data_IF_122927043083
#
_entry.id   IF_122927043083
#
_cell.length_a   1.000
_cell.length_b   1.000
_cell.length_c   1.000
_cell.angle_alpha   90.00
_cell.angle_beta   90.00
_cell.angle_gamma   90.00
#
_symmetry.space_group_name_H-M   'P 1'
#
loop_
_entity.id
_entity.type
_entity.pdbx_description
1 polymer ?
#
# COMPACT_ATOMS: atom_id res chain seq x y z
N UNK A 1 -8.17 19.14 0.60
CA UNK A 1 -7.25 19.82 1.52
C UNK A 1 -5.53 19.46 0.71
N UNK A 2 -4.65 20.13 0.52
CA UNK A 2 -3.51 20.10 0.16
C UNK A 2 -2.33 19.77 0.81
N UNK A 3 -2.06 18.08 0.59
CA UNK A 3 -0.99 17.24 1.31
C UNK A 3 0.17 17.76 2.12
N UNK A 4 0.56 17.61 3.69
CA UNK A 4 1.28 18.28 3.75
C UNK A 4 2.93 17.44 3.33
N UNK A 5 4.19 17.71 3.29
CA UNK A 5 5.42 17.32 2.39
C UNK A 5 6.15 15.80 2.98
N UNK A 6 5.37 15.82 4.57
CA UNK A 6 5.50 15.02 5.21
C UNK A 6 4.47 13.08 4.69
N UNK A 7 3.56 13.96 3.99
CA UNK A 7 2.56 13.12 3.69
C UNK A 7 2.83 12.25 2.48
N UNK A 8 3.36 13.21 1.58
CA UNK A 8 3.89 13.07 0.37
C UNK A 8 5.06 11.87 0.22
N UNK A 9 6.09 12.01 1.55
CA UNK A 9 6.79 11.51 1.75
C UNK A 9 6.56 9.88 2.05
N UNK A 10 6.12 9.92 3.26
CA UNK A 10 6.18 8.88 3.70
C UNK A 10 4.99 8.00 2.83
N UNK A 11 3.91 8.42 1.37
CA UNK A 11 3.60 7.27 0.92
C UNK A 11 4.16 7.06 -0.23
N UNK A 12 5.24 7.89 -0.48
CA UNK A 12 6.45 7.51 -1.66
C UNK A 12 7.61 6.44 -0.96
N UNK A 13 7.75 6.51 0.05
CA UNK A 13 8.98 5.77 1.19
C UNK A 13 7.66 4.41 1.23
N UNK A 14 7.00 4.43 1.47
CA UNK A 14 5.97 3.06 1.96
C UNK A 14 5.52 2.09 0.58
N UNK A 15 5.17 2.93 -0.29
CA UNK A 15 5.05 2.18 -1.59
C UNK A 15 6.44 1.90 -2.20
N UNK A 16 8.03 2.52 -2.17
CA UNK A 16 9.10 1.63 -2.20
C UNK A 16 9.55 0.83 -1.30
N UNK A 17 9.09 0.65 -0.26
CA UNK A 17 8.59 -0.49 0.71
C UNK A 17 8.59 -2.02 -0.17
N UNK A 18 7.21 -1.56 -0.03
CA UNK A 18 6.11 -2.51 -0.78
C UNK A 18 6.75 -3.45 -1.86
N UNK A 19 7.15 -2.33 -2.78
CA UNK A 19 8.16 -3.01 -4.02
C UNK A 19 9.21 -3.43 -3.94
N UNK A 20 9.88 -3.35 -2.97
CA UNK A 20 11.32 -4.07 -2.45
C UNK A 20 10.72 -5.20 -1.73
N UNK A 21 9.86 -5.49 -1.26
CA UNK A 21 9.75 -7.08 -0.87
C UNK A 21 9.46 -7.89 -2.03
N UNK A 22 8.30 -7.14 -3.08
CA UNK A 22 7.75 -7.83 -3.86
C UNK A 22 8.92 -8.44 -5.19
N UNK A 23 9.63 -7.22 -5.18
CA UNK A 23 11.30 -7.57 -6.13
C UNK A 23 12.06 -8.58 -5.16
N UNK A 24 12.27 -8.55 -4.29
CA UNK A 24 12.85 -9.28 -3.29
C UNK A 24 12.50 -10.97 -3.39
N UNK A 25 11.11 -10.66 -3.11
CA UNK A 25 10.18 -11.85 -3.68
C UNK A 25 9.69 -12.72 -5.28
N UNK A 26 10.49 -11.89 -6.09
CA UNK A 26 10.39 -12.11 -7.51
C UNK A 26 9.03 -11.64 -8.03
N UNK A 27 7.49 -10.91 -7.24
CA UNK A 27 6.78 -10.90 -7.39
C UNK A 27 6.71 -9.94 -8.02
N UNK A 28 5.95 -10.38 -9.48
CA UNK A 28 5.46 -9.73 -10.94
C UNK A 28 4.48 -8.43 -10.31
N UNK A 29 4.22 -7.57 -10.35
CA UNK A 29 3.68 -6.44 -10.19
C UNK A 29 3.10 -5.27 -10.68
N UNK A 30 1.93 -4.52 -10.95
CA UNK A 30 1.04 -3.31 -11.38
C UNK A 30 1.23 -2.47 -10.52
N UNK A 31 1.83 -1.02 -10.40
CA UNK A 31 1.49 -0.11 -8.98
C UNK A 31 0.90 0.91 -9.63
N UNK A 32 -0.62 1.46 -9.06
CA UNK A 32 -1.04 2.95 -9.58
C UNK A 32 -0.88 3.64 -8.79
N UNK A 33 -0.78 5.14 -8.71
CA UNK A 33 -1.20 6.48 -7.50
C UNK A 33 -1.37 7.86 -8.74
N UNK A 34 -2.27 8.60 -8.67
CA UNK A 34 -3.77 8.05 -7.92
C UNK A 34 -4.42 7.64 -8.71
N UNK A 35 -5.27 6.31 -8.59
CA UNK A 35 -6.32 5.88 -9.45
C UNK A 35 -7.59 6.22 -8.30
N UNK A 36 -8.80 6.58 -8.75
CA UNK A 36 -10.21 6.62 -8.20
C UNK A 36 -10.85 5.36 -8.75
N UNK A 37 -11.15 4.28 -7.21
CA UNK A 37 -11.91 3.28 -7.00
C UNK A 37 -13.42 3.76 -6.75
N UNK A 38 -14.04 3.47 -8.03
CA UNK A 38 -15.63 4.08 -8.32
C UNK A 38 -16.59 2.93 -8.62
N UNK A 39 -17.86 2.74 -7.64
CA UNK A 39 -18.52 1.53 -8.12
C UNK A 39 -19.44 2.23 -8.43
N UNK A 40 -20.55 1.93 -9.26
CA UNK A 40 -22.16 2.80 -8.85
C UNK A 40 -22.97 2.68 -8.01
N UNK A 41 -23.39 4.00 -6.95
CA UNK A 41 -24.08 3.77 -6.08
C UNK A 41 -22.84 4.17 -4.72
N UNK A 42 -21.93 3.98 -4.98
CA UNK A 42 -20.82 3.79 -3.78
C UNK A 42 -20.19 4.92 -4.28
N UNK A 43 -19.64 5.26 -3.06
CA UNK A 43 -18.61 7.08 -2.92
C UNK A 43 -17.38 6.11 -3.41
N UNK A 44 -16.91 7.08 -4.43
CA UNK A 44 -15.65 6.70 -4.72
C UNK A 44 -14.25 6.93 -3.98
N UNK A 45 -13.28 6.59 -3.57
CA UNK A 45 -12.12 6.11 -2.55
C UNK A 45 -10.88 5.85 -3.30
N UNK A 46 -9.86 7.01 -3.41
CA UNK A 46 -8.60 7.12 -3.69
C UNK A 46 -7.64 6.95 -2.94
N UNK A 47 -6.53 6.06 -3.29
CA UNK A 47 -6.00 5.29 -2.31
C UNK A 47 -4.31 5.73 -2.51
N UNK A 48 -3.45 6.38 -1.84
CA UNK A 48 -2.51 7.06 -2.14
C UNK A 48 -1.31 6.38 -3.23
N UNK A 49 -1.56 4.81 -3.05
CA UNK A 49 -1.05 4.07 -3.25
C UNK A 49 -1.81 2.43 -3.71
N UNK A 50 -1.68 1.54 -4.62
CA UNK A 50 -2.54 0.07 -4.74
C UNK A 50 -1.39 -0.46 -5.77
N UNK A 51 -1.71 -1.47 -5.50
CA UNK A 51 -0.60 -2.87 -6.18
C UNK A 51 -1.67 -4.17 -6.36
N UNK A 52 -1.67 -4.54 -8.03
CA UNK A 52 -1.72 -5.30 -8.58
C UNK A 52 -0.82 -6.46 -8.27
N UNK A 53 -0.78 -7.62 -7.39
CA UNK A 53 0.12 -8.49 -7.35
C UNK A 53 -0.13 -9.96 -8.12
N UNK A 54 -1.21 -10.50 -7.46
CA UNK A 54 -1.69 -12.20 -7.75
C UNK A 54 -2.58 -11.39 -9.07
N UNK A 55 -3.06 -10.77 -9.29
CA UNK A 55 -4.21 -10.24 -10.51
C UNK A 55 -3.28 -9.31 -11.65
N UNK A 56 -2.06 -9.01 -11.42
CA UNK A 56 -1.19 -7.63 -12.26
C UNK A 56 -1.63 -8.14 -13.63
N UNK A 57 -1.58 -9.27 -14.46
CA UNK A 57 -1.68 -9.10 -15.85
C UNK A 57 -3.64 -8.85 -16.37
N UNK A 58 -4.37 -8.68 -15.15
CA UNK A 58 -5.41 -8.72 -15.38
C UNK A 58 -5.51 -7.16 -15.85
N UNK A 59 -4.76 -6.09 -15.51
CA UNK A 59 -4.35 -4.85 -15.68
C UNK A 59 -3.83 -4.08 -16.60
N UNK A 60 -2.43 -4.65 -16.99
CA UNK A 60 -1.37 -4.77 -17.73
C UNK A 60 -2.03 -3.78 -19.23
N UNK A 61 -1.21 -2.36 -19.85
CA UNK A 61 -1.60 -1.68 -20.51
C UNK A 61 -3.30 -1.17 -20.47
N UNK A 62 -3.81 -1.52 -19.80
CA UNK A 62 -4.96 -0.64 -19.76
C UNK A 62 -4.94 1.04 -19.50
N UNK A 63 -5.82 1.28 -19.71
CA UNK A 63 -5.54 3.05 -19.63
C UNK A 63 -6.85 3.48 -18.33
N UNK A 64 -7.63 1.98 -18.44
CA UNK A 64 -8.53 2.09 -17.23
C UNK A 64 -9.08 1.08 -16.47
N UNK A 65 -9.50 1.13 -15.34
CA UNK A 65 -9.51 -0.49 -14.72
C UNK A 65 -11.25 -0.10 -14.95
N UNK A 66 -12.30 -1.38 -15.01
CA UNK A 66 -13.42 -1.63 -15.02
C UNK A 66 -13.93 -1.98 -13.37
N UNK A 67 -13.87 -1.14 -12.56
CA UNK A 67 -14.48 -1.49 -10.84
C UNK A 67 -15.28 -2.60 -10.94
N UNK A 68 -16.52 -2.91 -12.41
CA UNK A 68 -17.53 -3.84 -11.94
C UNK A 68 -17.36 -5.32 -12.45
N UNK A 69 -16.39 -5.56 -13.02
CA UNK A 69 -15.72 -6.40 -14.12
C UNK A 69 -14.48 -7.00 -13.92
N UNK A 70 -13.51 -5.97 -13.71
CA UNK A 70 -11.83 -6.05 -12.93
C UNK A 70 -11.69 -6.36 -11.97
N UNK A 71 -10.72 -7.35 -11.27
CA UNK A 71 -10.31 -7.62 -10.15
C UNK A 71 -10.07 -6.33 -9.33
N UNK A 72 -10.18 -6.25 -7.99
CA UNK A 72 -9.79 -4.95 -7.39
C UNK A 72 -8.18 -5.06 -7.10
N UNK A 73 -7.47 -4.40 -6.71
CA UNK A 73 -5.99 -4.23 -6.47
C UNK A 73 -5.58 -5.11 -5.18
N UNK A 74 -4.75 -5.62 -4.59
CA UNK A 74 -4.69 -6.80 -4.16
C UNK A 74 -3.65 -6.07 -3.05
N UNK A 75 -3.62 -4.83 -2.68
CA UNK A 75 -2.66 -4.61 -1.69
C UNK A 75 -3.52 -3.02 -2.05
N UNK A 76 -3.72 -2.11 -0.77
CA UNK A 76 -4.05 -0.81 -1.12
C UNK A 76 -2.64 -0.04 -0.25
N UNK A 77 -2.76 1.39 0.08
CA UNK A 77 -1.46 1.97 0.87
C UNK A 77 -2.72 3.41 1.25
N UNK A 78 -2.82 3.82 2.75
CA UNK A 78 -3.27 4.76 2.84
C UNK A 78 -2.19 5.70 3.57
N UNK A 79 -1.70 6.76 3.95
CA UNK A 79 -1.40 7.79 4.99
C UNK A 79 -2.26 8.68 5.80
N UNK A 80 -2.78 8.23 6.59
CA UNK A 80 -3.47 9.23 7.34
C UNK A 80 -2.34 10.22 8.45
N UNK A 81 -2.54 11.07 7.99
CA UNK A 81 -1.61 12.34 8.01
C UNK A 81 -2.67 13.53 9.35
N UNK A 82 -3.45 13.46 8.43
CA UNK A 82 -4.52 14.90 8.93
C UNK A 82 -6.04 14.19 8.94
N UNK A 83 -6.31 13.14 8.37
CA UNK A 83 -7.71 12.58 7.72
C UNK A 83 -7.99 11.10 8.26
N UNK A 84 -9.27 10.85 8.86
CA UNK A 84 -9.43 9.77 9.58
C UNK A 84 -9.50 8.81 7.79
N UNK A 85 -8.77 8.26 7.84
CA UNK A 85 -8.74 6.72 7.16
C UNK A 85 -9.72 5.76 7.67
N UNK A 86 -10.87 5.40 7.11
CA UNK A 86 -11.87 4.08 7.43
C UNK A 86 -11.46 3.04 6.44
N UNK A 87 -10.94 1.98 7.05
CA UNK A 87 -10.41 0.36 6.36
C UNK A 87 -12.34 0.23 5.92
N UNK A 88 -12.57 0.30 6.69
CA UNK A 88 -14.24 -0.15 5.73
C UNK A 88 -14.95 0.52 4.62
N UNK A 89 -13.66 1.75 4.02
CA UNK A 89 -14.45 2.09 3.12
C UNK A 89 -13.69 1.57 1.62
N UNK A 90 -13.32 0.67 1.84
CA UNK A 90 -12.42 -0.36 0.96
C UNK A 90 -13.08 -2.21 0.80
N UNK A 91 -14.30 -2.38 2.19
CA UNK A 91 -15.16 -3.53 2.03
C UNK A 91 -16.01 -3.15 0.42
N UNK A 92 -16.09 -2.39 0.52
CA UNK A 92 -17.26 -2.83 -1.19
C UNK A 92 -16.57 -2.99 -2.54
N UNK A 93 -15.35 -2.42 -2.20
CA UNK A 93 -14.78 -2.62 -3.26
C UNK A 93 -13.19 -4.18 -3.33
N UNK A 94 -13.62 -4.62 -2.13
CA UNK A 94 -13.12 -6.32 -1.66
C UNK A 94 -11.89 -6.27 -1.33
N UNK A 95 -10.95 -5.02 -1.75
CA UNK A 95 -9.28 -4.98 -1.38
C UNK A 95 -9.07 -6.24 -0.51
N UNK A 96 -8.15 -6.62 -1.13
CA UNK A 96 -7.77 -8.02 -0.29
C UNK A 96 -6.73 -7.87 1.58
N UNK A 97 -5.79 -6.49 0.87
CA UNK A 97 -5.06 -6.51 1.95
C UNK A 97 -4.68 -4.71 1.78
N UNK A 98 -4.87 -3.92 3.37
CA UNK A 98 -4.59 -2.71 3.30
C UNK A 98 -4.07 -1.98 4.49
N UNK A 99 -2.81 -1.32 3.84
CA UNK A 99 -1.67 -0.45 5.06
C UNK A 99 -2.08 0.75 4.95
N UNK A 100 -2.35 1.13 6.51
CA UNK A 100 -2.62 2.31 6.82
C UNK A 100 -1.52 2.89 8.17
N UNK A 101 -0.74 3.70 7.05
CA UNK A 101 0.42 4.51 8.11
C UNK A 101 -0.46 5.89 8.64
N UNK A 102 -0.62 5.65 9.82
CA UNK A 102 -1.28 6.42 11.03
C UNK A 102 -0.47 6.47 12.09
N UNK A 103 0.17 8.27 12.73
CA UNK A 103 0.86 8.18 13.38
C UNK A 103 1.77 7.76 13.10
N UNK A 104 2.95 7.72 12.28
CA UNK A 104 4.25 6.94 12.37
C UNK A 104 4.12 5.76 12.31
N UNK A 105 3.29 4.73 12.53
CA UNK A 105 2.95 3.44 13.25
C UNK A 105 1.98 2.63 11.86
N UNK A 106 2.76 1.76 11.59
CA UNK A 106 1.98 0.88 10.23
C UNK A 106 0.81 -0.17 11.12
N UNK A 107 -0.39 0.64 9.89
CA UNK A 107 -1.72 -1.03 10.61
C UNK A 107 -1.64 -1.87 9.11
N UNK A 108 -1.84 -3.00 9.75
CA UNK A 108 -2.24 -3.60 8.32
C UNK A 108 -3.27 -4.77 8.51
N UNK A 109 -4.48 -4.04 7.66
CA UNK A 109 -5.98 -5.12 7.87
C UNK A 109 -5.73 -5.75 6.51
N UNK A 110 -6.90 -7.00 6.64
CA UNK A 110 -6.83 -8.12 5.98
C UNK A 110 -8.27 -8.36 5.67
N UNK A 111 -8.86 -8.50 4.40
CA UNK A 111 -9.87 -8.82 4.63
C UNK A 111 -10.35 -10.36 4.66
N UNK A 112 -11.02 -10.36 5.60
CA UNK A 112 -11.32 -12.06 6.36
C UNK A 112 -13.23 -12.13 6.24
N UNK A 113 -13.72 -13.08 5.24
CA UNK A 113 -14.80 -13.19 4.73
C UNK A 113 -15.67 -11.47 5.05
N UNK A 114 -16.46 -11.23 5.41
CA UNK A 114 -16.70 -9.68 5.23
C UNK A 114 -15.96 -8.35 6.00
N UNK A 115 -15.43 -8.64 6.52
CA UNK A 115 -14.44 -7.50 7.58
C UNK A 115 -12.86 -7.10 7.69
N UNK A 116 -12.60 -6.12 7.50
CA UNK A 116 -11.17 -5.96 8.16
C UNK A 116 -10.91 -6.47 9.31
N UNK A 117 -9.26 -7.18 9.24
CA UNK A 117 -9.10 -7.99 10.54
C UNK A 117 -7.22 -7.27 10.93
N UNK A 118 -7.13 -6.40 11.62
CA UNK A 118 -5.64 -6.09 11.71
C UNK A 118 -4.92 -7.38 12.36
N UNK A 119 -4.20 -7.50 11.62
CA UNK A 119 -2.80 -8.72 11.31
C UNK A 119 -1.78 -8.90 10.71
N UNK A 120 -0.52 -9.30 10.02
CA UNK A 120 0.28 -9.12 9.54
C UNK A 120 0.09 -9.65 8.01
N UNK A 121 1.57 -8.89 7.46
CA UNK A 121 1.03 -8.74 5.66
C UNK A 121 0.94 -10.62 5.64
N UNK A 122 0.00 -10.14 4.52
CA UNK A 122 0.47 -11.84 3.37
C UNK A 122 1.32 -11.60 2.71
N UNK A 123 2.23 -10.25 2.29
CA UNK A 123 3.06 -10.87 1.09
C UNK A 123 4.51 -10.77 1.78
N UNK A 124 4.83 -10.14 2.80
CA UNK A 124 6.23 -10.24 3.67
C UNK A 124 5.71 -10.46 5.00
N UNK A 125 6.96 -11.20 5.86
CA UNK A 125 7.13 -11.11 7.51
C UNK A 125 7.39 -10.24 7.90
N UNK A 126 7.03 -9.77 8.83
CA UNK A 126 7.64 -8.39 9.99
C UNK A 126 7.52 -7.56 9.26
N UNK A 127 6.71 -6.81 8.75
CA UNK A 127 6.59 -5.95 7.50
C UNK A 127 6.13 -4.45 8.67
N UNK A 128 5.28 -4.44 9.73
CA UNK A 128 5.25 -3.71 10.41
C UNK A 128 6.60 -2.91 11.55
N UNK A 129 7.56 -4.15 11.62
CA UNK A 129 9.05 -3.93 12.31
C UNK A 129 9.61 -3.08 11.20
N UNK A 130 9.77 -3.66 10.10
CA UNK A 130 10.55 -3.37 8.53
C UNK A 130 10.69 -1.41 8.28
N UNK A 131 9.26 -1.37 8.38
CA UNK A 131 8.48 0.08 7.90
C UNK A 131 8.88 0.88 8.78
N UNK A 132 8.67 0.04 10.65
CA UNK A 132 9.17 1.16 11.40
C UNK A 132 10.53 1.38 11.76
N UNK A 133 11.09 0.43 11.17
CA UNK A 133 13.02 1.13 11.27
C UNK A 133 12.93 2.03 10.09
N UNK A 134 12.46 1.69 9.00
CA UNK A 134 12.83 2.87 7.30
C UNK A 134 12.37 3.86 8.10
N UNK A 135 11.10 4.05 8.39
CA UNK A 135 10.62 5.46 9.51
C UNK A 135 11.55 6.33 10.10
N UNK A 136 11.77 5.56 10.96
CA UNK A 136 13.19 6.29 11.80
C UNK A 136 14.01 6.48 11.22
N UNK A 137 14.28 5.99 10.10
CA UNK A 137 15.99 6.27 9.48
C UNK A 137 15.87 7.23 8.81
N UNK A 138 14.11 7.16 8.06
CA UNK A 138 14.03 8.40 6.95
C UNK A 138 13.91 10.11 7.59
N UNK A 139 14.13 10.25 8.95
CA UNK A 139 14.32 11.51 9.71
C UNK A 139 15.50 12.05 9.68
N UNK A 140 16.37 10.69 9.18
CA UNK A 140 18.03 11.62 9.29
C UNK A 140 18.29 11.41 7.78
N UNK A 141 17.78 10.26 7.34
CA UNK A 141 18.23 9.98 5.94
C UNK A 141 17.41 10.34 4.98
N UNK A 142 17.95 10.25 3.19
CA UNK A 142 16.96 10.33 1.83
C UNK A 142 16.40 9.16 1.97
N UNK A 143 15.16 9.14 1.45
CA UNK A 143 14.00 8.08 0.74
C UNK A 143 14.90 7.18 0.22
N UNK A 144 16.29 7.72 -0.81
CA UNK A 144 16.80 6.43 -1.50
C UNK A 144 18.23 6.13 -0.30
N UNK A 145 18.49 6.72 0.65
CA UNK A 145 19.27 5.70 1.54
C UNK A 145 18.29 4.91 2.19
N UNK A 146 17.15 5.02 2.53
CA UNK A 146 16.99 3.95 3.48
C UNK A 146 15.80 2.93 2.59
N UNK A 147 15.85 2.89 1.33
CA UNK A 147 15.13 2.19 0.07
C UNK A 147 16.53 0.77 0.09
N UNK A 148 17.98 1.81 -0.57
CA UNK A 148 19.16 1.40 -0.46
C UNK A 148 19.47 0.25 0.42
N UNK A 149 19.13 0.96 2.17
CA UNK A 149 19.36 0.17 3.42
C UNK A 149 18.63 -0.92 3.35
N UNK A 150 17.30 -0.68 2.73
CA UNK A 150 16.25 -2.12 3.08
C UNK A 150 16.26 -3.16 2.22
N UNK A 151 16.84 -2.61 0.62
CA UNK A 151 17.55 -3.72 -0.23
C UNK A 151 18.73 -4.69 0.23
N UNK A 152 19.47 -3.98 0.95
CA UNK A 152 20.92 -5.21 1.45
C UNK A 152 20.01 -5.52 2.53
N UNK A 153 19.55 -4.93 3.93
CA UNK A 153 19.08 -6.04 5.31
C UNK A 153 18.23 -7.34 4.13
N UNK A 154 17.53 -7.37 3.06
CA UNK A 154 16.58 -8.44 2.42
C UNK A 154 17.66 -9.07 2.17
N UNK A 155 18.71 -8.89 1.58
CA UNK A 155 19.89 -9.50 0.74
C UNK A 155 20.66 -10.80 1.65
N UNK A 156 21.28 -10.78 3.27
CA UNK A 156 21.65 -10.60 4.39
C UNK A 156 21.03 -11.58 5.20
N UNK A 157 19.34 -11.73 5.16
CA UNK A 157 18.29 -12.36 5.52
C UNK A 157 18.25 -14.43 4.79
#
# INVERSE_FOLDING_TARGET
MTPLTEHGRDASLLADIAKVFLDHLNRIYESFTPITMSLPEISGIEPDFCFYIENCRAVVGKKRINWESDPPPDLAIEIDVTSYTDVNDFLPYRVPEVWILKSNRLLIYRLQEESYVLTESSYFPNVREIVQQCLQMANEQTTSEVIRWLKNFLREQ
#
